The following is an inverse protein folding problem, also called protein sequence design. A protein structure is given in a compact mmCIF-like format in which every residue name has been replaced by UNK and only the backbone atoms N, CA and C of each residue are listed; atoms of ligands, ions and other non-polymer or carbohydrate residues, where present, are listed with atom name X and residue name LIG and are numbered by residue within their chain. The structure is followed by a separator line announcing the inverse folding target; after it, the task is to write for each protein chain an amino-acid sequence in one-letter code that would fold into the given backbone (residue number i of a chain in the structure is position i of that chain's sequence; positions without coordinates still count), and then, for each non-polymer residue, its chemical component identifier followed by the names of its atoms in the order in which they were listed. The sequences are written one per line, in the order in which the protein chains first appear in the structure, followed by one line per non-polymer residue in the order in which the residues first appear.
data_IF_095685591872
#
_entry.id   IF_095685591872
#
_cell.length_a   1.000
_cell.length_b   1.000
_cell.length_c   1.000
_cell.angle_alpha   90.00
_cell.angle_beta   90.00
_cell.angle_gamma   90.00
#
_symmetry.space_group_name_H-M   'P 1'
#
loop_
_entity.id
_entity.type
_entity.pdbx_description
1 polymer ?
#
# COMPACT_ATOMS: atom_id res chain seq x y z
N UNK A 1 -34.43 -14.38 67.47
CA UNK A 1 -32.90 -13.98 67.15
C UNK A 1 -32.47 -13.96 65.93
N UNK A 2 -32.27 -12.60 65.44
CA UNK A 2 -32.67 -12.54 64.11
C UNK A 2 -31.12 -11.63 63.48
N UNK A 3 -29.96 -12.64 63.37
CA UNK A 3 -28.63 -12.21 62.02
C UNK A 3 -28.93 -11.55 61.26
N UNK A 4 -28.70 -10.39 61.34
CA UNK A 4 -28.77 -9.31 59.86
C UNK A 4 -27.63 -9.56 59.60
N UNK A 5 -27.38 -10.64 58.10
CA UNK A 5 -26.03 -10.48 57.32
C UNK A 5 -26.12 -8.91 56.45
N UNK A 6 -25.38 -8.16 56.82
CA UNK A 6 -25.20 -7.13 56.02
C UNK A 6 -24.01 -7.17 55.16
N UNK A 7 -24.29 -7.36 53.80
CA UNK A 7 -23.29 -7.48 52.46
C UNK A 7 -22.60 -6.48 52.47
N UNK A 8 -21.47 -5.92 52.27
CA UNK A 8 -20.54 -4.93 52.06
C UNK A 8 -20.72 -5.42 50.19
N UNK A 9 -21.14 -4.54 49.10
CA UNK A 9 -20.81 -4.60 48.04
C UNK A 9 -19.59 -3.35 48.01
N UNK A 10 -18.40 -4.47 48.66
CA UNK A 10 -16.88 -3.56 47.75
C UNK A 10 -17.22 -3.35 46.01
N UNK A 11 -17.86 -2.23 45.83
CA UNK A 11 -17.17 -1.56 44.41
C UNK A 11 -15.99 -1.40 44.06
N UNK A 12 -15.35 -2.43 43.77
CA UNK A 12 -13.95 -1.94 43.01
C UNK A 12 -14.11 -1.08 41.80
N UNK A 13 -13.78 -0.06 41.83
CA UNK A 13 -13.71 0.48 40.73
C UNK A 13 -12.21 1.02 40.82
N UNK A 14 -11.84 -0.23 39.35
CA UNK A 14 -10.76 -0.28 38.65
C UNK A 14 -10.57 1.13 38.30
N UNK A 15 -9.68 2.13 38.46
CA UNK A 15 -9.51 3.15 38.16
C UNK A 15 -8.28 2.80 36.60
N UNK A 16 -8.55 1.94 35.46
CA UNK A 16 -7.71 2.02 35.03
C UNK A 16 -7.09 3.60 34.25
N UNK A 17 -6.04 3.73 34.68
CA UNK A 17 -4.82 4.87 34.42
C UNK A 17 -4.81 4.45 32.95
N UNK A 18 -5.52 5.67 32.24
CA UNK A 18 -4.59 5.50 31.19
C UNK A 18 -3.45 6.13 30.94
N UNK A 19 -2.57 5.29 30.80
CA UNK A 19 -1.07 5.31 30.82
C UNK A 19 -0.90 5.28 29.28
N UNK A 20 -0.73 6.51 28.22
CA UNK A 20 -0.78 6.33 26.97
C UNK A 20 0.72 5.24 27.11
N UNK A 21 0.23 4.41 26.56
CA UNK A 21 1.02 3.51 25.34
C UNK A 21 1.36 4.13 23.93
N UNK A 22 2.04 5.08 23.74
CA UNK A 22 2.73 5.23 22.28
C UNK A 22 3.28 4.15 22.38
N UNK A 23 3.02 3.31 21.94
CA UNK A 23 3.46 1.44 21.48
C UNK A 23 3.09 1.95 20.04
N UNK A 24 4.30 1.57 19.37
CA UNK A 24 4.48 1.28 18.11
C UNK A 24 3.62 -0.21 17.80
N UNK A 25 2.29 -0.15 17.91
CA UNK A 25 1.59 -1.41 17.54
C UNK A 25 1.42 -1.88 16.28
N UNK A 26 1.24 -3.01 15.85
CA UNK A 26 1.17 -3.53 14.43
C UNK A 26 -0.25 -2.52 14.42
N UNK A 27 -0.19 -1.80 13.30
CA UNK A 27 -1.48 -0.59 12.69
C UNK A 27 -2.14 -2.04 12.54
N UNK A 28 -2.95 -2.56 12.98
CA UNK A 28 -4.26 -3.32 12.73
C UNK A 28 -5.24 -2.00 11.45
N UNK A 29 -4.96 -1.88 10.18
CA UNK A 29 -5.59 -1.23 9.55
C UNK A 29 -7.15 -1.83 9.20
N UNK A 30 -8.31 -1.61 9.35
CA UNK A 30 -9.39 -2.00 9.92
C UNK A 30 -9.83 -2.02 8.20
N UNK A 31 -9.98 -2.96 7.91
CA UNK A 31 -10.18 -3.66 6.35
C UNK A 31 -11.31 -2.60 6.00
N UNK A 32 -12.15 -1.61 6.77
CA UNK A 32 -13.63 -1.22 6.96
C UNK A 32 -13.15 0.49 6.74
N UNK A 33 -12.20 0.39 5.93
CA UNK A 33 -11.78 2.20 6.67
C UNK A 33 -12.40 3.08 5.01
N UNK A 34 -13.42 3.42 5.18
CA UNK A 34 -14.41 4.74 3.87
C UNK A 34 -13.21 5.62 3.93
N UNK A 35 -12.27 5.33 2.74
CA UNK A 35 -11.53 6.08 1.77
C UNK A 35 -12.52 7.52 1.94
N UNK A 36 -11.76 8.75 2.87
CA UNK A 36 -12.47 9.80 2.29
C UNK A 36 -11.83 10.84 0.90
N UNK A 37 -12.94 11.65 0.46
CA UNK A 37 -12.19 12.04 -0.69
C UNK A 37 -11.54 13.47 0.12
N UNK A 38 -9.96 13.40 -0.68
CA UNK A 38 -8.91 14.40 -0.25
C UNK A 38 -8.04 14.36 -1.59
N UNK A 39 -8.18 15.83 -1.80
CA UNK A 39 -6.58 16.04 -2.92
C UNK A 39 -5.55 15.56 -2.14
N UNK A 40 -5.02 15.27 -0.55
CA UNK A 40 -4.01 15.17 0.02
C UNK A 40 -3.63 13.27 -0.43
N UNK A 41 -4.66 12.75 -0.72
CA UNK A 41 -4.70 11.26 -0.85
C UNK A 41 -4.03 10.98 -2.27
N UNK A 42 -3.08 9.84 -2.23
CA UNK A 42 -2.05 9.56 -3.12
C UNK A 42 -1.51 8.62 -3.14
N UNK A 43 -1.57 7.49 -3.86
CA UNK A 43 -0.75 6.60 -4.09
C UNK A 43 0.69 6.77 -5.94
N UNK A 44 1.81 5.71 -5.35
CA UNK A 44 2.53 5.90 -5.91
C UNK A 44 2.67 4.25 -6.45
N UNK A 45 2.86 3.34 -7.59
CA UNK A 45 3.07 2.18 -7.82
C UNK A 45 4.35 1.88 -8.92
N UNK A 46 5.36 1.24 -8.00
CA UNK A 46 5.97 1.39 -9.13
C UNK A 46 6.11 -0.22 -9.93
N UNK A 47 5.76 -1.09 -10.83
CA UNK A 47 6.17 -2.09 -11.34
C UNK A 47 7.97 -2.38 -11.93
N UNK A 48 8.24 -3.54 -11.78
CA UNK A 48 9.52 -3.90 -12.41
C UNK A 48 9.32 -5.31 -12.92
N UNK A 49 10.19 -5.46 -14.01
CA UNK A 49 10.20 -6.65 -14.85
C UNK A 49 11.65 -7.01 -15.11
N UNK A 50 13.00 -7.90 -14.27
CA UNK A 50 14.01 -7.88 -14.29
C UNK A 50 14.17 -9.13 -15.40
N UNK A 51 13.17 -9.98 -15.93
CA UNK A 51 14.01 -10.64 -17.04
C UNK A 51 14.75 -10.03 -18.00
N UNK A 52 14.60 -8.72 -18.82
CA UNK A 52 15.29 -7.88 -19.28
C UNK A 52 16.13 -7.05 -18.80
N UNK A 53 17.27 -7.28 -19.11
CA UNK A 53 18.54 -6.22 -19.16
C UNK A 53 18.75 -5.23 -20.25
N UNK A 54 18.49 -3.82 -19.89
CA UNK A 54 17.90 -3.46 -18.68
C UNK A 54 16.52 -3.32 -18.36
N UNK A 55 16.59 -3.53 -17.19
CA UNK A 55 14.79 -3.70 -16.21
C UNK A 55 14.26 -3.45 -16.66
N UNK A 56 12.37 -3.76 -17.55
CA UNK A 56 11.96 -2.71 -17.41
C UNK A 56 10.91 -2.30 -16.23
N UNK A 57 10.20 -1.09 -16.55
CA UNK A 57 9.92 -0.85 -15.28
C UNK A 57 8.44 0.52 -15.82
N UNK A 58 7.85 0.57 -14.81
CA UNK A 58 6.18 1.15 -14.97
C UNK A 58 6.18 2.07 -13.77
N UNK A 59 5.60 3.17 -13.80
CA UNK A 59 5.56 3.96 -12.35
C UNK A 59 4.12 4.63 -12.44
N UNK A 60 3.06 4.02 -11.83
CA UNK A 60 1.78 5.25 -11.78
C UNK A 60 1.60 5.97 -10.58
N UNK A 61 1.88 7.43 -10.59
CA UNK A 61 1.31 8.13 -9.69
C UNK A 61 0.06 8.49 -9.62
N UNK A 62 -0.67 8.75 -8.58
CA UNK A 62 -1.97 8.99 -8.74
C UNK A 62 -2.56 9.85 -7.67
N UNK A 63 -3.06 11.24 -7.72
CA UNK A 63 -3.17 11.97 -6.59
C UNK A 63 -5.16 11.96 -6.46
N UNK A 64 -5.57 12.36 -5.20
CA UNK A 64 -6.97 12.77 -5.14
C UNK A 64 -7.72 13.32 -5.74
N UNK A 65 -7.10 14.04 -6.49
CA UNK A 65 -7.29 15.69 -7.03
C UNK A 65 -7.67 15.03 -8.60
N UNK A 66 -7.46 13.44 -8.67
CA UNK A 66 -7.47 13.22 -10.50
C UNK A 66 -6.65 13.37 -11.16
N UNK A 67 -5.37 13.85 -10.56
CA UNK A 67 -3.52 13.36 -11.63
C UNK A 67 -3.53 12.71 -11.96
N UNK A 68 -2.64 11.79 -12.71
CA UNK A 68 -2.03 10.55 -12.83
C UNK A 68 -1.01 10.94 -13.70
N UNK A 69 0.45 10.75 -13.30
CA UNK A 69 1.36 10.50 -14.17
C UNK A 69 1.77 8.91 -14.04
N UNK A 70 1.66 8.51 -15.56
CA UNK A 70 2.51 7.16 -15.96
C UNK A 70 4.19 7.65 -16.49
N UNK A 71 4.75 6.66 -16.09
CA UNK A 71 5.93 6.74 -16.60
C UNK A 71 6.57 5.51 -16.77
N UNK A 72 7.08 4.83 -17.99
CA UNK A 72 7.28 4.12 -18.93
C UNK A 72 9.02 3.97 -19.24
N UNK A 73 10.23 2.90 -18.91
CA UNK A 73 10.87 3.20 -19.34
C UNK A 73 11.80 2.07 -18.84
N UNK A 74 13.40 1.93 -19.01
CA UNK A 74 14.15 0.81 -18.21
C UNK A 74 15.02 1.47 -17.27
N UNK A 75 15.36 0.70 -16.25
CA UNK A 75 16.48 1.37 -15.18
C UNK A 75 17.83 0.28 -15.24
N UNK A 76 19.20 0.79 -14.69
CA UNK A 76 19.42 -0.35 -14.74
C UNK A 76 19.42 -0.61 -13.00
N UNK A 77 20.03 -2.21 -13.10
CA UNK A 77 20.21 -2.75 -12.00
C UNK A 77 21.66 -2.43 -11.61
N UNK A 78 21.80 -1.89 -11.02
CA UNK A 78 23.35 -0.96 -10.23
C UNK A 78 24.13 -2.39 -9.19
N UNK A 79 23.12 -3.48 -8.91
CA UNK A 79 23.23 -4.53 -7.99
C UNK A 79 22.11 -5.86 -8.23
N UNK A 80 23.13 -6.67 -7.82
CA UNK A 80 21.99 -8.32 -7.61
C UNK A 80 21.38 -7.98 -6.39
N UNK A 81 21.13 -7.08 -5.68
CA UNK A 81 20.32 -6.56 -4.61
C UNK A 81 19.30 -5.60 -4.59
N UNK A 82 18.61 -5.90 -5.58
CA UNK A 82 17.59 -5.06 -6.10
C UNK A 82 16.38 -4.74 -5.10
N UNK A 83 16.24 -5.56 -4.15
CA UNK A 83 15.46 -5.14 -2.52
C UNK A 83 16.27 -3.60 -2.27
N UNK A 84 17.39 -3.51 -2.15
CA UNK A 84 18.04 -2.77 -1.10
C UNK A 84 18.39 -1.60 -1.69
N UNK A 85 18.54 -1.09 -3.16
CA UNK A 85 19.64 0.12 -3.64
C UNK A 85 18.79 0.58 -4.23
N UNK A 86 17.55 0.10 -4.69
CA UNK A 86 16.51 0.77 -5.98
C UNK A 86 16.24 1.93 -5.14
N UNK A 87 16.87 3.02 -5.99
CA UNK A 87 16.18 4.51 -6.39
C UNK A 87 15.56 4.97 -7.19
N UNK A 88 14.20 5.78 -6.87
CA UNK A 88 13.85 6.43 -8.12
C UNK A 88 14.79 7.03 -9.33
N UNK A 89 15.53 7.41 -9.03
CA UNK A 89 16.39 8.63 -10.20
C UNK A 89 17.13 7.63 -10.94
N UNK A 90 17.24 5.78 -11.06
CA UNK A 90 17.88 5.37 -12.17
C UNK A 90 17.36 4.30 -13.46
N UNK A 91 16.45 5.72 -13.77
CA UNK A 91 15.54 6.11 -14.95
C UNK A 91 16.27 6.17 -15.99
N UNK A 92 16.30 5.18 -17.13
CA UNK A 92 16.69 5.36 -18.55
C UNK A 92 15.75 5.47 -19.43
N UNK A 93 15.61 6.00 -20.42
CA UNK A 93 14.80 5.79 -21.63
C UNK A 93 13.43 6.32 -21.06
N UNK A 94 13.60 7.35 -20.43
CA UNK A 94 11.80 7.73 -19.69
C UNK A 94 10.60 8.12 -20.43
N UNK A 95 9.55 7.38 -21.02
CA UNK A 95 8.57 8.24 -21.27
C UNK A 95 7.48 8.43 -20.29
N UNK A 96 6.92 9.74 -20.01
CA UNK A 96 6.21 10.42 -19.22
C UNK A 96 5.13 10.99 -20.05
N UNK A 97 3.72 10.11 -19.33
CA UNK A 97 2.06 10.07 -19.86
C UNK A 97 1.38 11.21 -18.69
N UNK A 98 1.06 12.61 -18.77
CA UNK A 98 0.15 13.04 -18.09
C UNK A 98 -1.48 12.53 -18.40
N UNK A 99 -2.02 12.21 -17.56
CA UNK A 99 -3.66 11.95 -17.47
C UNK A 99 -4.20 12.78 -16.76
N UNK A 100 -5.59 13.08 -17.07
CA UNK A 100 -6.59 13.41 -16.12
C UNK A 100 -7.87 13.00 -16.36
N UNK A 101 -8.10 11.80 -14.56
CA UNK A 101 -9.16 11.30 -14.66
C UNK A 101 -10.35 11.85 -13.57
N UNK A 102 -11.89 11.44 -13.61
CA UNK A 102 -12.81 11.96 -12.77
C UNK A 102 -12.41 11.39 -11.14
N UNK A 103 -12.47 11.92 -10.28
CA UNK A 103 -11.90 12.24 -9.07
C UNK A 103 -12.72 11.11 -8.30
N UNK A 104 -13.95 11.27 -8.83
CA UNK A 104 -14.73 9.80 -8.64
C UNK A 104 -14.30 8.72 -8.78
N UNK A 105 -13.78 8.25 -10.03
CA UNK A 105 -13.04 6.84 -10.60
C UNK A 105 -11.79 6.77 -10.01
N UNK A 106 -11.04 7.65 -9.55
CA UNK A 106 -9.70 7.90 -8.54
C UNK A 106 -10.07 7.28 -7.17
N UNK A 107 -10.95 7.98 -6.28
CA UNK A 107 -11.80 7.75 -5.23
C UNK A 107 -12.22 5.85 -5.14
N UNK A 108 -12.33 5.35 -5.54
CA UNK A 108 -13.13 4.02 -6.58
C UNK A 108 -11.82 3.05 -6.64
N UNK A 109 -10.71 3.54 -6.90
CA UNK A 109 -9.43 3.21 -7.15
C UNK A 109 -8.92 2.84 -5.78
N UNK A 110 -8.80 4.13 -4.81
CA UNK A 110 -8.09 4.15 -3.37
C UNK A 110 -8.88 3.11 -2.57
N UNK A 111 -10.37 3.02 -2.48
CA UNK A 111 -11.19 2.45 -2.23
C UNK A 111 -10.78 0.83 -2.15
N UNK A 112 -10.46 0.79 -3.03
CA UNK A 112 -10.29 -0.67 -3.78
C UNK A 112 -9.12 -1.40 -3.32
N UNK A 113 -8.19 -0.42 -3.13
CA UNK A 113 -6.72 -0.67 -3.05
C UNK A 113 -6.62 -0.69 -1.17
N UNK A 114 -7.48 -0.10 -0.42
CA UNK A 114 -7.46 -0.36 0.94
C UNK A 114 -8.54 -1.57 1.18
N UNK A 115 -9.30 -2.23 0.60
CA UNK A 115 -10.15 -2.83 0.43
C UNK A 115 -9.18 -4.04 0.82
N UNK A 116 -8.47 -3.91 -0.68
CA UNK A 116 -7.55 -5.59 -0.24
C UNK A 116 -6.34 -5.45 0.11
N UNK A 117 -6.49 -4.72 1.46
CA UNK A 117 -5.14 -4.10 2.51
C UNK A 117 -3.84 -3.47 1.93
N UNK A 118 -4.12 -2.69 1.03
CA UNK A 118 -2.46 -1.75 0.12
C UNK A 118 -2.02 -1.27 1.82
N UNK A 119 -2.80 -1.12 2.73
CA UNK A 119 -2.56 -0.61 4.58
C UNK A 119 -1.85 -1.76 5.32
N UNK A 120 -1.99 -2.90 5.44
CA UNK A 120 -1.86 -3.90 5.80
C UNK A 120 -0.58 -4.70 5.93
N UNK A 121 0.67 -4.40 6.95
CA UNK A 121 1.86 -5.02 6.70
C UNK A 121 1.71 -6.59 6.58
N UNK A 122 0.40 -7.58 6.74
CA UNK A 122 0.48 -8.62 7.08
C UNK A 122 0.02 -9.65 4.85
N UNK A 123 0.00 -8.17 4.24
CA UNK A 123 -0.46 -8.51 3.12
C UNK A 123 1.03 -8.61 1.87
N UNK A 124 1.85 -7.93 2.56
CA UNK A 124 3.24 -7.80 2.61
C UNK A 124 4.40 -8.68 3.06
N UNK A 125 5.60 -9.37 2.30
CA UNK A 125 6.37 -9.91 2.47
C UNK A 125 5.89 -11.58 2.80
N UNK A 126 4.69 -11.86 2.20
CA UNK A 126 4.27 -13.42 2.10
C UNK A 126 5.66 -14.50 1.81
N UNK A 127 5.87 -15.62 2.42
CA UNK A 127 7.09 -16.21 2.30
C UNK A 127 6.56 -17.47 0.56
N UNK A 128 6.68 -17.20 -0.25
CA UNK A 128 6.47 -17.60 -1.63
C UNK A 128 7.28 -18.93 -1.85
N UNK A 129 6.35 -20.17 -1.93
CA UNK A 129 7.08 -21.24 -3.02
C UNK A 129 7.85 -21.41 -3.94
N UNK A 130 7.38 -20.07 -4.82
CA UNK A 130 8.01 -19.60 -6.28
C UNK A 130 9.37 -18.80 -5.84
N UNK A 131 10.10 -19.56 -6.35
CA UNK A 131 11.60 -19.16 -6.34
C UNK A 131 12.03 -18.08 -7.26
N UNK A 132 11.12 -17.71 -8.18
CA UNK A 132 11.05 -16.38 -9.02
C UNK A 132 11.53 -14.63 -8.93
N UNK A 133 12.37 -14.98 -8.84
CA UNK A 133 12.80 -13.34 -8.87
C UNK A 133 12.56 -11.95 -9.80
N UNK A 134 11.74 -12.05 -10.63
CA UNK A 134 11.64 -11.52 -12.10
C UNK A 134 11.19 -10.40 -11.87
N UNK A 135 10.11 -10.02 -10.87
CA UNK A 135 9.11 -9.25 -11.20
C UNK A 135 8.75 -8.63 -9.42
N UNK A 136 9.01 -7.18 -9.17
CA UNK A 136 9.12 -6.42 -8.57
C UNK A 136 7.94 -5.65 -8.27
N UNK A 137 7.26 -4.89 -7.32
CA UNK A 137 6.53 -3.91 -6.66
C UNK A 137 6.40 -3.55 -5.80
N UNK A 138 6.42 -2.22 -5.83
CA UNK A 138 6.76 -1.42 -4.87
C UNK A 138 5.83 -0.27 -4.51
N UNK A 139 5.57 -0.05 -3.73
CA UNK A 139 3.65 1.12 -3.28
C UNK A 139 4.49 2.07 -2.19
N UNK A 140 3.87 3.33 -2.37
CA UNK A 140 3.84 4.45 -1.71
C UNK A 140 2.74 5.12 -1.66
N UNK A 141 2.05 5.50 -0.48
CA UNK A 141 1.05 5.64 -0.10
C UNK A 141 0.63 6.58 0.82
N UNK A 142 -0.09 8.06 0.74
CA UNK A 142 -0.85 8.62 1.69
C UNK A 142 -2.38 8.77 1.73
N UNK A 143 -3.24 7.65 2.24
CA UNK A 143 -4.85 7.63 1.95
C UNK A 143 -5.04 7.54 3.00
N UNK A 144 -6.17 8.47 3.54
CA UNK A 144 -6.56 8.93 4.31
C UNK A 144 -5.89 9.30 5.53
N UNK A 145 -4.65 10.07 5.52
CA UNK A 145 -3.80 10.25 6.31
C UNK A 145 -2.89 9.14 6.57
N UNK A 146 -3.12 7.75 6.06
CA UNK A 146 -2.66 6.85 6.52
C UNK A 146 -1.12 6.36 5.39
N UNK A 147 0.08 7.02 6.20
CA UNK A 147 1.40 7.48 4.78
C UNK A 147 2.02 5.85 5.39
N UNK A 148 2.20 4.78 4.06
CA UNK A 148 2.54 3.54 4.09
C UNK A 148 3.62 3.03 2.43
N UNK A 149 4.82 2.40 3.06
CA UNK A 149 5.63 2.16 1.99
C UNK A 149 5.96 1.01 2.05
N UNK A 150 6.18 0.27 0.91
CA UNK A 150 6.69 -1.16 1.27
C UNK A 150 7.08 -1.61 -0.43
N UNK A 151 8.26 -2.97 -0.45
CA UNK A 151 8.66 -3.31 -1.96
C UNK A 151 8.63 -4.54 -1.26
N UNK A 152 8.11 -5.08 -2.36
CA UNK A 152 8.06 -6.87 -2.46
C UNK A 152 8.43 -7.71 -3.69
N UNK A 153 8.63 -9.11 -3.83
CA UNK A 153 8.55 -9.72 -4.84
C UNK A 153 6.95 -9.89 -4.69
N UNK A 154 6.46 -9.49 -6.47
CA UNK A 154 5.13 -10.13 -6.38
C UNK A 154 4.81 -11.34 -5.88
N UNK A 155 5.14 -11.92 -5.78
CA UNK A 155 4.67 -13.42 -5.62
C UNK A 155 4.90 -13.68 -4.23
N UNK A 156 5.53 -12.21 -3.09
CA UNK A 156 5.60 -12.06 -2.01
C UNK A 156 4.43 -11.36 -1.07
N UNK A 157 3.60 -10.58 -1.85
CA UNK A 157 2.56 -10.16 -2.00
C UNK A 157 1.36 -11.20 -2.23
N UNK A 158 0.40 -10.65 -1.01
CA UNK A 158 -0.62 -11.27 -1.49
C UNK A 158 -1.62 -11.36 -2.37
N UNK A 159 -1.98 -12.54 -3.49
CA UNK A 159 -2.82 -12.55 -4.81
C UNK A 159 -3.52 -11.89 -4.77
N UNK A 160 -4.68 -11.66 -3.99
CA UNK A 160 -5.22 -10.50 -3.99
C UNK A 160 -4.97 -8.93 -4.37
N UNK A 161 -4.23 -8.46 -3.28
CA UNK A 161 -3.44 -6.90 -3.45
C UNK A 161 -2.45 -7.30 -4.69
N UNK A 162 -1.86 -8.31 -4.83
CA UNK A 162 -0.85 -7.75 -6.04
C UNK A 162 -1.53 -7.71 -7.36
N UNK A 163 -2.93 -8.67 -7.43
CA UNK A 163 -3.74 -8.81 -8.70
C UNK A 163 -4.40 -7.45 -8.74
N UNK A 164 -4.62 -6.82 -7.92
CA UNK A 164 -5.38 -5.14 -8.14
C UNK A 164 -4.36 -4.06 -8.18
N UNK A 165 -3.20 -4.23 -7.61
CA UNK A 165 -1.94 -3.21 -8.06
C UNK A 165 -1.60 -3.57 -9.44
N UNK A 166 -1.59 -4.64 -9.87
CA UNK A 166 -1.32 -5.10 -11.26
C UNK A 166 -2.23 -4.37 -12.47
N UNK A 167 -3.56 -4.62 -12.05
CA UNK A 167 -4.71 -3.80 -12.61
C UNK A 167 -4.51 -2.44 -12.65
N UNK A 168 -4.00 -1.66 -11.25
CA UNK A 168 -4.12 -0.36 -11.42
C UNK A 168 -2.40 -0.01 -12.57
N UNK A 169 -2.33 -0.56 -12.48
CA UNK A 169 -0.94 -0.48 -13.75
C UNK A 169 -1.31 -0.47 -14.67
N UNK A 170 -1.80 -1.46 -15.41
CA UNK A 170 -2.75 -1.86 -16.59
C UNK A 170 -3.41 -0.96 -17.30
N UNK A 171 -4.72 -1.00 -16.49
CA UNK A 171 -5.45 0.02 -16.63
C UNK A 171 -4.61 1.82 -17.23
N UNK A 172 -4.09 2.46 -16.55
CA UNK A 172 -3.31 3.17 -16.86
C UNK A 172 -1.90 2.97 -18.03
N UNK A 173 -1.55 1.79 -18.13
CA UNK A 173 -0.22 1.15 -18.88
C UNK A 173 -1.12 1.32 -20.41
N UNK A 174 -2.25 0.55 -20.63
CA UNK A 174 -3.28 0.73 -21.97
C UNK A 174 -4.38 1.57 -22.01
N UNK A 175 -4.13 2.39 -22.21
CA UNK A 175 -5.12 3.61 -22.17
C UNK A 175 -6.10 3.12 -23.67
N UNK A 176 -7.04 2.29 -23.53
CA UNK A 176 -8.16 2.24 -24.42
C UNK A 176 -9.30 2.97 -23.74
N UNK A 177 -9.32 4.02 -23.72
CA UNK A 177 -10.59 5.23 -23.31
C UNK A 177 -10.18 6.16 -24.54
#
# INVERSE_FOLDING_TARGET
MCKRFVRLFVAFVSLVSLGGLEGCGPFWVNPWITVKESHLNWVEIHYYNTKRNPVNRISVFITGSGHVDLKKGTSELVSNDFAKKYTSDTWRDMKTMRLTCDPSHIQNIFQNLVNHGILDKEKWGKRSKKKEFDRFIAVKCNISNHTYSEKENIFEVDPDLAEILLDVVRQFDNPTL
#
